data_IF_052283077425
#
_entry.id   IF_052283077425
#
_cell.length_a   1.000
_cell.length_b   1.000
_cell.length_c   1.000
_cell.angle_alpha   90.00
_cell.angle_beta   90.00
_cell.angle_gamma   90.00
#
_symmetry.space_group_name_H-M   'P 1'
#
loop_
_entity.id
_entity.type
_entity.pdbx_description
1 polymer ?
#
# COMPACT_ATOMS: atom_id res chain seq x y z
N UNK A 1 22.93 25.76 -21.28
CA UNK A 1 21.76 25.37 -20.11
C UNK A 1 20.78 24.53 -20.85
N UNK A 2 21.73 22.97 -20.90
CA UNK A 2 20.66 21.60 -21.27
C UNK A 2 19.72 21.58 -20.54
N UNK A 3 18.48 21.26 -21.05
CA UNK A 3 17.01 20.68 -20.45
C UNK A 3 17.50 19.64 -19.79
N UNK A 4 17.44 19.67 -18.75
CA UNK A 4 17.21 18.56 -17.44
C UNK A 4 16.58 17.39 -18.73
N UNK A 5 17.07 16.09 -18.79
CA UNK A 5 16.43 15.36 -19.78
C UNK A 5 15.69 14.38 -18.30
N UNK A 6 14.39 14.62 -18.18
CA UNK A 6 13.27 13.85 -16.93
C UNK A 6 13.62 12.07 -17.73
N UNK A 7 13.95 11.55 -16.61
CA UNK A 7 14.26 9.95 -16.82
C UNK A 7 12.76 9.35 -17.29
N UNK A 8 12.49 8.52 -17.63
CA UNK A 8 11.58 7.27 -18.04
C UNK A 8 11.24 7.01 -16.69
N UNK A 9 9.99 6.93 -16.96
CA UNK A 9 9.17 5.99 -15.44
C UNK A 9 9.78 4.67 -15.99
N UNK A 10 9.73 4.14 -16.91
CA UNK A 10 10.03 2.25 -17.10
C UNK A 10 11.72 2.38 -16.47
N UNK A 11 12.87 3.22 -17.11
CA UNK A 11 13.71 3.20 -16.65
C UNK A 11 14.47 3.01 -15.08
N UNK A 12 13.62 3.66 -14.08
CA UNK A 12 13.17 4.10 -13.22
C UNK A 12 12.51 2.76 -12.12
N UNK A 13 11.51 2.25 -12.42
CA UNK A 13 11.20 0.88 -12.34
C UNK A 13 12.02 -0.24 -12.66
N UNK A 14 12.77 -0.40 -13.66
CA UNK A 14 13.89 -1.26 -14.29
C UNK A 14 15.29 -0.96 -13.12
N UNK A 15 15.01 0.43 -12.48
CA UNK A 15 15.99 -0.09 -11.60
C UNK A 15 15.80 -0.37 -10.57
N UNK A 16 14.85 0.15 -9.80
CA UNK A 16 14.24 -0.43 -8.25
C UNK A 16 14.52 -1.79 -8.25
N UNK A 17 13.88 -2.90 -9.25
CA UNK A 17 13.46 -3.82 -9.60
C UNK A 17 15.53 -4.71 -9.38
N UNK A 18 16.45 -3.93 -9.78
CA UNK A 18 17.61 -4.55 -9.85
C UNK A 18 18.35 -4.29 -8.46
N UNK A 19 17.95 -3.55 -7.46
CA UNK A 19 18.27 -2.85 -6.38
C UNK A 19 17.10 -3.89 -5.28
N UNK A 20 15.83 -4.41 -5.60
CA UNK A 20 14.72 -5.01 -4.83
C UNK A 20 16.13 -6.61 -4.81
N UNK A 21 16.33 -6.94 -5.84
CA UNK A 21 16.97 -8.50 -6.18
C UNK A 21 18.39 -8.56 -5.01
N UNK A 22 18.78 -7.59 -4.68
CA UNK A 22 19.82 -7.46 -4.12
C UNK A 22 19.85 -7.49 -2.73
N UNK A 23 18.71 -6.19 -2.22
CA UNK A 23 18.26 -6.07 -1.09
C UNK A 23 17.62 -6.93 -0.36
N UNK A 24 16.57 -8.09 -1.13
CA UNK A 24 15.97 -9.39 -0.59
C UNK A 24 16.68 -10.52 -0.43
N UNK A 25 18.19 -10.24 -1.22
CA UNK A 25 19.22 -11.05 -1.00
C UNK A 25 20.19 -10.92 0.02
N UNK A 26 20.25 -9.63 0.76
CA UNK A 26 20.74 -9.02 2.30
C UNK A 26 19.34 -9.66 2.93
N UNK A 27 18.33 -8.67 2.62
CA UNK A 27 17.41 -9.79 4.25
C UNK A 27 17.62 -10.73 4.38
N UNK A 28 17.62 -11.66 3.81
CA UNK A 28 17.59 -13.18 3.76
C UNK A 28 19.17 -13.48 4.50
N UNK A 29 20.18 -12.80 3.85
CA UNK A 29 21.88 -13.00 5.12
C UNK A 29 21.60 -12.91 6.08
N UNK A 30 21.15 -11.30 6.63
CA UNK A 30 20.59 -11.17 7.61
C UNK A 30 19.46 -11.79 8.85
N UNK A 31 19.27 -12.93 8.00
CA UNK A 31 17.87 -13.18 8.93
C UNK A 31 16.66 -12.80 8.78
N UNK A 32 16.48 -11.54 8.62
CA UNK A 32 15.25 -10.66 8.55
C UNK A 32 14.01 -11.34 8.27
N UNK A 33 14.73 -11.88 6.42
CA UNK A 33 13.54 -12.77 6.00
C UNK A 33 14.20 -14.34 5.91
N UNK A 34 13.16 -15.29 6.05
CA UNK A 34 13.64 -16.65 5.70
C UNK A 34 13.13 -17.08 4.22
N UNK A 35 13.59 -18.06 4.02
CA UNK A 35 13.31 -18.93 2.82
C UNK A 35 11.44 -19.15 2.62
N UNK A 36 11.07 -19.49 3.83
CA UNK A 36 9.79 -19.61 3.60
C UNK A 36 8.82 -18.81 3.68
N UNK A 37 9.01 -17.49 4.42
CA UNK A 37 8.06 -16.34 4.12
C UNK A 37 8.37 -15.61 2.12
N UNK A 38 10.06 -15.84 1.96
CA UNK A 38 10.41 -15.52 0.33
C UNK A 38 9.53 -16.04 -0.59
N UNK A 39 8.98 -17.60 -0.35
CA UNK A 39 8.67 -18.78 -1.11
C UNK A 39 7.25 -18.87 -1.14
N UNK A 40 6.75 -18.61 0.01
CA UNK A 40 5.00 -18.06 -0.01
C UNK A 40 4.63 -16.79 -0.44
N UNK A 41 5.61 -15.87 -0.39
CA UNK A 41 5.04 -14.68 -0.27
C UNK A 41 4.14 -14.13 0.26
N UNK A 42 3.63 -14.90 1.58
CA UNK A 42 2.72 -14.88 2.76
C UNK A 42 3.41 -13.64 2.94
N UNK A 43 1.76 -12.64 4.10
CA UNK A 43 2.13 -11.85 4.77
C UNK A 43 2.70 -10.42 4.20
N UNK A 44 3.07 -9.62 4.54
CA UNK A 44 3.27 -8.53 3.97
C UNK A 44 4.51 -8.03 3.36
N UNK A 45 4.89 -9.13 2.52
CA UNK A 45 6.02 -9.24 2.09
C UNK A 45 6.41 -7.88 0.51
N UNK A 46 4.90 -8.10 -0.04
CA UNK A 46 5.00 -6.72 -0.97
C UNK A 46 5.31 -5.80 -0.39
N UNK A 47 4.94 -5.35 0.76
CA UNK A 47 5.44 -4.05 1.77
C UNK A 47 7.16 -3.91 2.09
N UNK A 48 7.40 -5.12 2.98
CA UNK A 48 8.19 -5.21 3.61
C UNK A 48 9.46 -5.30 3.15
N UNK A 49 9.70 -6.32 1.48
CA UNK A 49 10.94 -6.05 0.94
C UNK A 49 11.41 -4.73 0.04
N UNK A 50 10.19 -4.24 -0.48
CA UNK A 50 10.53 -2.62 -1.22
C UNK A 50 10.92 -1.85 0.20
N UNK A 51 10.59 -1.93 1.21
CA UNK A 51 10.95 -1.04 2.24
C UNK A 51 12.34 -0.91 2.98
N UNK A 52 12.78 -2.52 3.14
CA UNK A 52 14.10 -2.97 2.94
C UNK A 52 14.64 -2.44 2.35
N UNK A 53 14.39 -2.35 1.24
CA UNK A 53 15.19 -1.67 -0.03
C UNK A 53 15.85 -0.34 -0.05
N UNK A 54 14.73 0.49 0.26
CA UNK A 54 14.65 1.93 0.59
C UNK A 54 15.28 2.12 1.57
N UNK A 55 15.08 0.63 2.37
CA UNK A 55 16.03 1.46 3.73
C UNK A 55 17.65 0.75 3.23
N UNK A 56 18.04 -0.09 2.85
CA UNK A 56 19.42 -0.09 2.42
C UNK A 56 19.86 0.58 1.36
N UNK A 57 19.26 1.27 0.54
CA UNK A 57 19.48 2.22 -0.24
C UNK A 57 19.92 3.65 0.85
N UNK A 58 18.75 3.87 1.94
CA UNK A 58 20.00 5.23 2.74
C UNK A 58 20.33 4.96 3.47
N UNK A 59 21.18 3.59 3.83
CA UNK A 59 22.43 3.85 4.54
C UNK A 59 23.37 4.08 3.68
N UNK A 60 23.79 3.36 2.54
CA UNK A 60 24.23 3.65 1.14
C UNK A 60 24.34 4.42 0.23
N UNK A 61 23.10 5.91 0.99
CA UNK A 61 23.42 6.90 0.72
C UNK A 61 24.63 7.98 1.25
N UNK A 62 25.57 8.50 -0.37
CA UNK A 62 26.47 9.46 0.18
C UNK A 62 26.43 10.89 -0.51
N UNK A 63 25.04 11.12 -1.03
CA UNK A 63 25.06 12.47 -1.23
C UNK A 63 24.30 13.68 -1.00
N UNK A 64 24.41 14.80 -1.25
CA UNK A 64 23.70 16.08 -0.46
C UNK A 64 23.44 16.67 -1.69
N UNK A 65 21.92 16.80 -1.80
CA UNK A 65 20.77 16.49 -0.81
C UNK A 65 20.81 14.71 -1.75
N UNK A 66 20.04 14.49 -0.72
CA UNK A 66 20.10 12.57 -1.11
C UNK A 66 19.54 12.45 -2.23
N UNK A 67 20.43 11.23 -2.81
CA UNK A 67 19.90 10.81 -4.50
C UNK A 67 19.80 9.26 -4.50
N UNK A 68 19.51 8.69 -4.90
CA UNK A 68 19.84 7.35 -5.46
C UNK A 68 20.72 7.29 -6.28
N UNK A 69 21.67 6.19 -6.22
CA UNK A 69 22.67 5.60 -7.65
C UNK A 69 21.67 4.74 -8.68
N UNK A 70 22.17 5.00 -10.09
CA UNK A 70 21.22 4.11 -10.97
C UNK A 70 22.07 3.35 -11.36
N UNK A 71 21.21 1.87 -11.88
CA UNK A 71 22.88 0.74 -11.74
C UNK A 71 23.26 1.22 -13.12
N UNK A 72 24.23 1.02 -13.41
CA UNK A 72 25.28 1.57 -14.28
C UNK A 72 25.05 0.63 -15.65
N UNK A 73 24.87 1.21 -16.39
CA UNK A 73 25.16 1.21 -18.01
C UNK A 73 26.62 0.88 -18.55
N UNK A 74 26.85 -0.36 -19.05
CA UNK A 74 28.72 0.31 -19.80
C UNK A 74 28.93 1.30 -20.60
N UNK A 75 27.60 1.95 -21.35
CA UNK A 75 28.14 2.52 -21.99
C UNK A 75 27.59 4.05 -22.09
N UNK A 76 26.79 4.23 -20.58
CA UNK A 76 26.87 5.65 -20.30
C UNK A 76 27.19 6.19 -18.84
N UNK A 77 26.87 7.54 -18.82
CA UNK A 77 28.09 8.38 -17.24
C UNK A 77 27.08 7.21 -16.09
N UNK A 78 27.78 7.44 -14.76
CA UNK A 78 27.34 7.17 -13.79
C UNK A 78 26.30 7.98 -13.49
N UNK A 79 25.00 7.62 -13.38
CA UNK A 79 23.91 8.78 -13.01
C UNK A 79 23.32 8.46 -11.56
N UNK A 80 22.79 9.24 -10.89
CA UNK A 80 21.80 9.46 -9.56
C UNK A 80 20.40 9.92 -9.88
N UNK A 81 19.26 9.59 -9.13
CA UNK A 81 17.83 9.28 -9.20
C UNK A 81 18.26 10.90 -8.46
N UNK A 82 17.66 12.32 -9.10
CA UNK A 82 17.41 13.37 -7.93
C UNK A 82 16.03 13.88 -8.06
N UNK A 83 15.59 15.05 -7.61
CA UNK A 83 14.16 15.51 -7.64
C UNK A 83 14.55 16.19 -9.56
N UNK A 84 15.37 16.49 -9.50
CA UNK A 84 15.37 17.37 -10.74
C UNK A 84 15.73 16.60 -12.32
N UNK A 85 16.22 15.38 -12.09
CA UNK A 85 15.63 14.40 -13.28
C UNK A 85 14.59 13.08 -12.75
N UNK A 86 14.04 12.88 -11.61
CA UNK A 86 12.88 12.17 -11.45
C UNK A 86 11.56 12.39 -11.98
N UNK A 87 11.28 11.27 -12.56
CA UNK A 87 10.04 11.45 -13.13
C UNK A 87 8.55 12.39 -12.44
N UNK A 88 7.70 12.66 -12.96
CA UNK A 88 6.59 13.36 -12.18
C UNK A 88 5.83 12.69 -10.78
N UNK A 89 5.95 11.38 -11.46
CA UNK A 89 4.60 10.27 -10.89
C UNK A 89 6.16 9.38 -9.39
N UNK A 90 6.75 9.77 -9.72
CA UNK A 90 8.13 9.05 -8.56
C UNK A 90 8.71 10.73 -7.28
N UNK A 91 8.61 11.68 -7.91
CA UNK A 91 8.77 12.72 -6.99
C UNK A 91 8.46 12.66 -5.94
N UNK A 92 7.29 12.00 -5.40
CA UNK A 92 6.34 12.47 -3.92
C UNK A 92 7.51 11.18 -3.22
N UNK A 93 7.79 10.03 -3.94
CA UNK A 93 8.43 9.08 -3.63
C UNK A 93 9.57 8.93 -2.35
N UNK A 94 10.57 9.91 -4.20
CA UNK A 94 11.90 10.32 -3.80
C UNK A 94 12.34 11.63 -2.63
N UNK A 95 10.88 12.30 -2.25
CA UNK A 95 10.68 13.08 -1.42
C UNK A 95 10.77 12.97 -0.10
N UNK A 96 9.65 11.77 0.15
CA UNK A 96 9.61 11.14 1.66
C UNK A 96 11.13 10.20 2.06
N UNK A 97 11.27 9.46 1.01
CA UNK A 97 12.44 8.43 1.06
C UNK A 97 13.73 9.78 1.43
N UNK A 98 13.71 10.91 1.15
CA UNK A 98 15.03 11.57 0.58
C UNK A 98 15.08 12.07 2.60
N UNK A 99 14.10 12.33 3.38
CA UNK A 99 13.28 12.89 4.35
C UNK A 99 13.37 12.06 5.71
N UNK A 100 13.93 11.03 5.29
CA UNK A 100 14.30 9.70 6.03
C UNK A 100 16.15 9.25 5.81
N UNK A 101 16.71 9.67 4.76
CA UNK A 101 17.93 9.06 4.93
C UNK A 101 18.90 9.77 6.22
N UNK A 102 19.20 10.82 6.14
CA UNK A 102 20.03 11.52 7.45
C UNK A 102 19.25 10.70 8.67
N UNK A 103 17.70 10.98 8.83
CA UNK A 103 17.55 10.32 10.35
C UNK A 103 17.92 8.70 10.10
N UNK A 104 17.47 8.11 9.43
CA UNK A 104 18.28 6.73 9.76
C UNK A 104 19.43 6.40 9.44
N UNK A 105 20.63 7.08 9.08
CA UNK A 105 22.10 7.23 9.33
C UNK A 105 22.43 7.97 10.74
N UNK A 106 21.55 8.65 11.27
CA UNK A 106 21.73 9.32 12.69
C UNK A 106 21.82 8.31 13.71
N UNK A 107 20.99 6.85 13.56
CA UNK A 107 20.83 6.02 14.42
C UNK A 107 21.96 5.14 14.91
N UNK A 108 22.57 4.61 15.66
CA UNK A 108 23.02 4.11 16.39
C UNK A 108 22.73 2.27 15.53
N UNK A 109 23.93 1.33 15.32
CA UNK A 109 23.67 0.37 15.13
C UNK A 109 22.67 -0.85 15.39
N UNK A 110 22.45 -0.70 16.91
CA UNK A 110 21.33 -1.83 17.56
C UNK A 110 20.15 -1.22 16.93
N UNK A 111 19.64 0.17 16.72
CA UNK A 111 18.43 1.17 16.42
C UNK A 111 18.14 1.06 15.36
N UNK A 112 19.46 1.11 14.14
CA UNK A 112 19.09 0.63 12.42
C UNK A 112 18.76 -0.68 12.21
N UNK A 113 19.17 -1.65 12.99
CA UNK A 113 18.65 -3.44 13.08
C UNK A 113 17.23 -3.35 14.08
N UNK A 114 16.98 -2.75 15.03
CA UNK A 114 15.59 -2.15 15.47
C UNK A 114 14.46 -1.85 14.24
N UNK A 115 15.10 -0.34 13.50
CA UNK A 115 14.21 -0.31 12.32
C UNK A 115 14.12 -0.96 10.99
N UNK A 116 14.99 -2.13 11.04
CA UNK A 116 14.71 -3.06 10.06
C UNK A 116 13.84 -4.56 10.40
N UNK A 117 13.85 -4.40 11.60
CA UNK A 117 12.64 -5.54 12.63
C UNK A 117 11.65 -4.94 12.60
N UNK A 118 11.15 -3.52 12.83
CA UNK A 118 10.10 -2.97 12.53
C UNK A 118 9.61 -2.89 11.38
N UNK A 119 10.27 -2.61 10.62
CA UNK A 119 10.28 -2.76 8.62
C UNK A 119 9.43 -4.42 8.49
N UNK A 120 9.75 -5.00 9.06
CA UNK A 120 9.32 -6.43 9.09
C UNK A 120 8.21 -6.48 9.49
N UNK A 121 7.55 -5.75 10.52
CA UNK A 121 6.63 -6.28 11.53
C UNK A 121 7.28 -6.78 12.97
N UNK A 122 8.40 -7.11 13.11
CA UNK A 122 8.72 -7.73 14.31
C UNK A 122 9.30 -6.82 15.21
N UNK A 123 9.21 -7.52 16.50
CA UNK A 123 9.22 -7.08 17.54
C UNK A 123 10.78 -6.17 17.85
N UNK A 124 11.24 -4.81 17.93
CA UNK A 124 12.86 -4.64 18.25
C UNK A 124 12.96 -5.56 19.52
N UNK A 125 14.02 -5.62 19.55
CA UNK A 125 15.39 -6.04 19.87
C UNK A 125 15.42 -5.20 21.35
N UNK A 126 15.67 -3.98 21.27
CA UNK A 126 16.10 -3.05 22.44
C UNK A 126 15.28 -2.67 23.09
N UNK A 127 15.71 -2.56 24.58
CA UNK A 127 14.31 -1.72 25.69
C UNK A 127 13.85 -0.93 25.35
N UNK A 128 15.03 0.17 24.86
CA UNK A 128 14.46 1.75 24.81
C UNK A 128 14.45 1.38 23.24
N UNK A 129 12.99 1.80 23.00
CA UNK A 129 12.94 1.95 21.16
C UNK A 129 12.65 3.69 21.23
N UNK A 130 13.74 3.99 20.51
CA UNK A 130 13.64 5.33 19.65
C UNK A 130 12.34 5.60 19.07
N UNK A 131 11.47 6.83 20.16
CA UNK A 131 10.24 6.83 19.27
C UNK A 131 10.26 7.34 17.74
N UNK A 132 11.41 7.86 17.41
CA UNK A 132 10.71 8.02 15.70
C UNK A 132 11.24 7.11 14.89
N UNK A 133 11.64 5.71 15.61
CA UNK A 133 11.97 4.00 14.14
C UNK A 133 10.69 4.39 13.92
N UNK A 134 9.57 4.27 14.90
CA UNK A 134 8.35 4.09 14.02
C UNK A 134 8.04 5.14 13.37
N UNK A 135 8.26 6.51 13.38
CA UNK A 135 7.55 6.81 12.29
C UNK A 135 8.57 6.95 10.99
N UNK A 136 9.93 6.48 11.15
CA UNK A 136 10.91 6.07 9.69
C UNK A 136 10.52 5.01 9.11
N UNK A 137 10.03 3.75 9.66
CA UNK A 137 9.45 2.60 9.46
C UNK A 137 7.83 2.89 8.36
N UNK A 138 7.12 3.61 9.14
CA UNK A 138 5.90 4.12 8.34
C UNK A 138 6.34 4.73 7.22
N UNK A 139 7.09 6.00 7.15
CA UNK A 139 7.35 6.29 5.81
C UNK A 139 8.02 5.56 4.64
N UNK A 140 8.85 4.80 5.22
CA UNK A 140 9.57 3.77 4.40
C UNK A 140 8.43 3.25 3.96
N UNK A 141 7.63 1.91 4.52
CA UNK A 141 6.32 1.34 4.38
C UNK A 141 5.34 2.26 3.45
N UNK A 142 5.43 3.76 3.84
CA UNK A 142 4.37 4.67 3.05
C UNK A 142 4.79 4.36 1.38
N UNK A 143 6.23 4.44 1.47
CA UNK A 143 6.99 4.57 -0.12
C UNK A 143 6.52 3.02 -1.14
N UNK A 144 7.22 2.25 0.08
CA UNK A 144 6.78 0.65 -0.59
C UNK A 144 5.26 0.44 -0.99
N UNK A 145 4.56 0.50 -0.17
CA UNK A 145 3.35 0.80 -0.44
C UNK A 145 3.08 1.03 -1.99
N UNK A 146 3.32 2.71 -2.32
CA UNK A 146 2.59 2.86 -3.27
C UNK A 146 3.59 2.58 -4.40
N UNK A 147 4.76 1.85 -4.16
CA UNK A 147 5.43 1.35 -5.46
C UNK A 147 5.12 -0.01 -5.65
N UNK A 148 4.46 -0.43 -4.53
CA UNK A 148 3.10 -2.04 -4.42
C UNK A 148 2.53 -1.89 -5.34
N UNK A 149 1.49 -1.03 -5.27
CA UNK A 149 0.05 -0.81 -6.21
C UNK A 149 1.03 -0.47 -7.84
N UNK A 150 1.47 0.13 -7.55
CA UNK A 150 1.99 -0.29 -9.48
C UNK A 150 1.63 -1.49 -10.17
N UNK A 151 1.08 -1.73 -11.25
CA UNK A 151 1.34 -2.54 -11.66
C UNK A 151 2.11 -3.62 -12.58
N UNK A 152 3.13 -2.44 -13.37
CA UNK A 152 4.77 -2.91 -13.68
C UNK A 152 5.77 -3.82 -12.46
N UNK A 153 5.16 -2.68 -11.44
CA UNK A 153 5.98 -3.84 -10.42
C UNK A 153 5.18 -5.42 -9.96
N UNK A 154 3.87 -5.00 -9.74
CA UNK A 154 3.08 -6.32 -9.33
C UNK A 154 3.61 -7.98 -10.60
N UNK A 155 3.44 -7.67 -11.48
CA UNK A 155 4.05 -8.31 -12.71
C UNK A 155 5.34 -8.80 -12.43
N UNK A 156 6.47 -8.25 -12.20
CA UNK A 156 7.81 -8.64 -12.01
C UNK A 156 8.32 -8.65 -10.79
N UNK A 157 7.82 -9.16 -9.43
CA UNK A 157 7.48 -8.89 -8.32
C UNK A 157 8.03 -10.45 -7.93
N UNK A 158 7.27 -11.64 -8.78
CA UNK A 158 7.52 -13.08 -8.49
C UNK A 158 8.80 -13.56 -9.00
N UNK A 159 9.27 -12.33 -9.86
CA UNK A 159 11.04 -12.60 -10.63
C UNK A 159 11.90 -12.73 -10.10
N UNK A 160 11.64 -11.29 -9.31
CA UNK A 160 13.07 -10.92 -7.90
C UNK A 160 12.86 -11.70 -6.70
N UNK A 161 11.80 -12.24 -6.24
CA UNK A 161 11.88 -13.35 -5.46
C UNK A 161 12.13 -14.53 -5.90
N UNK A 162 12.36 -14.99 -6.64
CA UNK A 162 12.45 -16.17 -7.17
C UNK A 162 14.14 -15.82 -7.15
N UNK A 163 14.77 -14.81 -7.84
CA UNK A 163 15.84 -14.38 -8.15
C UNK A 163 16.88 -14.20 -6.60
N UNK A 164 16.06 -13.69 -5.38
CA UNK A 164 16.66 -13.82 -3.71
C UNK A 164 16.50 -15.37 -3.02
N UNK A 165 15.92 -16.28 -4.04
CA UNK A 165 15.46 -18.04 -3.53
C UNK A 165 16.49 -18.39 -3.85
N UNK A 166 17.03 -18.10 -5.35
CA UNK A 166 17.74 -18.56 -6.06
C UNK A 166 19.59 -18.66 -5.53
N UNK A 167 19.62 -16.91 -5.00
CA UNK A 167 21.00 -16.46 -4.70
C UNK A 167 20.88 -17.11 -2.90
N UNK A 168 22.15 -18.30 -3.45
CA UNK A 168 22.54 -18.88 -2.48
C UNK A 168 22.25 -20.15 -2.17
N UNK A 169 21.76 -20.67 -3.19
CA UNK A 169 21.49 -22.21 -3.28
C UNK A 169 22.62 -23.07 -4.32
N UNK A 170 23.00 -23.81 -3.59
CA UNK A 170 24.00 -24.40 -4.84
C UNK A 170 22.98 -25.17 -5.82
N UNK A 171 24.00 -25.52 -6.86
CA UNK A 171 23.31 -26.13 -8.06
C UNK A 171 22.58 -27.31 -7.79
N UNK A 172 22.59 -27.77 -6.70
CA UNK A 172 22.04 -29.19 -6.38
C UNK A 172 21.57 -29.35 -5.32
N UNK A 173 20.41 -28.80 -4.95
CA UNK A 173 19.02 -28.70 -3.76
C UNK A 173 18.24 -29.53 -3.85
N UNK A 174 17.92 -30.35 -4.21
CA UNK A 174 16.78 -30.99 -4.81
C UNK A 174 15.27 -30.53 -3.51
N UNK A 175 15.28 -29.13 -3.13
CA UNK A 175 14.17 -28.48 -2.24
C UNK A 175 14.39 -26.59 -2.97
N UNK A 176 14.74 -26.52 -4.45
CA UNK A 176 14.57 -25.52 -4.97
C UNK A 176 12.81 -25.05 -4.81
N UNK A 177 13.00 -23.64 -3.99
CA UNK A 177 11.12 -23.30 -3.68
C UNK A 177 11.10 -22.32 -4.91
N UNK A 178 9.77 -22.39 -5.17
CA UNK A 178 8.97 -21.14 -6.18
C UNK A 178 8.73 -20.40 -5.60
N UNK A 179 8.43 -19.46 -6.13
CA UNK A 179 7.86 -18.03 -5.46
C UNK A 179 6.64 -18.12 -6.06
N UNK A 180 5.65 -18.55 -4.99
CA UNK A 180 4.06 -18.77 -5.25
C UNK A 180 3.34 -17.31 -5.87
N UNK A 181 4.04 -16.02 -5.71
CA UNK A 181 3.53 -15.23 -5.90
C UNK A 181 2.52 -15.02 -7.05
N UNK A 182 1.49 -14.45 -7.52
CA UNK A 182 0.59 -14.52 -8.76
C UNK A 182 0.37 -12.92 -8.83
N UNK A 183 0.48 -12.24 -9.77
CA UNK A 183 -0.29 -11.23 -9.88
C UNK A 183 -1.75 -10.57 -10.24
N UNK A 184 -2.08 -9.79 -9.58
CA UNK A 184 -3.75 -9.48 -9.95
C UNK A 184 -3.96 -9.15 -11.46
N UNK A 185 -5.21 -9.59 -11.75
CA UNK A 185 -5.62 -9.27 -12.90
C UNK A 185 -5.92 -8.33 -14.04
N UNK A 186 -5.64 -8.34 -15.26
CA UNK A 186 -6.51 -7.54 -15.94
C UNK A 186 -7.14 -5.77 -15.65
N UNK A 187 -6.21 -4.92 -15.17
CA UNK A 187 -6.91 -3.09 -15.47
C UNK A 187 -6.79 -2.90 -16.89
N UNK A 188 -6.42 -3.23 -17.85
CA UNK A 188 -6.45 -2.70 -18.93
C UNK A 188 -8.37 -2.05 -19.32
N UNK A 189 -8.11 -0.85 -19.84
CA UNK A 189 -9.51 -0.06 -19.81
C UNK A 189 -9.82 -1.04 -20.72
N UNK A 190 -11.55 -1.55 -20.78
CA UNK A 190 -12.23 -2.45 -21.86
C UNK A 190 -12.04 -1.60 -23.11
N UNK A 191 -11.49 -2.58 -24.45
CA UNK A 191 -10.85 -2.12 -25.89
C UNK A 191 -13.34 -2.56 -25.66
N UNK A 192 -13.65 -1.23 -26.75
CA UNK A 192 -14.98 -1.45 -27.37
C UNK A 192 -14.97 -2.46 -27.39
N UNK A 193 -16.04 -3.50 -27.10
CA UNK A 193 -16.71 -4.51 -27.88
C UNK A 193 -17.04 -4.71 -28.71
N UNK A 194 -16.83 -5.94 -29.81
CA UNK A 194 -17.46 -5.78 -31.25
C UNK A 194 -18.56 -6.24 -31.24
N UNK A 195 -19.13 -4.97 -32.34
CA UNK A 195 -20.75 -4.94 -32.35
C UNK A 195 -21.41 -6.04 -32.37
N UNK A 196 -22.82 -5.77 -31.93
CA UNK A 196 -23.46 -7.05 -31.26
C UNK A 196 -24.13 -7.82 -32.36
N UNK A 197 -23.54 -8.50 -32.92
CA UNK A 197 -24.56 -9.62 -33.88
C UNK A 197 -25.98 -10.18 -33.25
N UNK A 198 -27.01 -9.81 -33.75
CA UNK A 198 -28.35 -10.17 -33.21
C UNK A 198 -28.31 -11.44 -33.36
N UNK A 199 -28.68 -12.16 -32.30
CA UNK A 199 -29.26 -13.73 -32.11
C UNK A 199 -30.81 -13.27 -31.24
N UNK A 200 -31.86 -14.40 -31.67
CA UNK A 200 -32.87 -13.93 -30.95
C UNK A 200 -33.41 -14.18 -29.67
N UNK A 201 -34.18 -14.01 -29.27
CA UNK A 201 -34.66 -14.45 -28.19
C UNK A 201 -35.30 -15.93 -27.78
N UNK A 202 -34.44 -16.38 -26.61
CA UNK A 202 -35.11 -17.56 -25.90
C UNK A 202 -35.34 -16.78 -24.54
N UNK A 203 -36.57 -17.24 -24.04
CA UNK A 203 -36.51 -16.33 -22.65
C UNK A 203 -36.41 -17.91 -22.00
N UNK A 204 -35.69 -17.62 -20.74
CA UNK A 204 -35.33 -18.59 -20.18
C UNK A 204 -34.67 -18.29 -18.52
N UNK A 205 -35.09 -18.42 -17.61
CA UNK A 205 -34.44 -18.18 -16.29
C UNK A 205 -33.24 -17.48 -16.30
N UNK A 206 -33.34 -16.11 -15.19
CA UNK A 206 -32.55 -15.10 -14.54
C UNK A 206 -31.81 -17.02 -13.52
N UNK A 207 -30.16 -17.00 -13.74
CA UNK A 207 -29.38 -17.70 -12.90
C UNK A 207 -29.02 -16.23 -11.72
N UNK A 208 -28.97 -16.88 -10.34
CA UNK A 208 -28.32 -16.31 -9.76
C UNK A 208 -26.93 -15.89 -9.99
N UNK A 209 -26.45 -15.22 -9.45
CA UNK A 209 -24.64 -14.51 -9.50
C UNK A 209 -24.13 -14.68 -8.55
N UNK A 210 -25.30 -16.16 -7.59
CA UNK A 210 -24.21 -16.36 -6.59
C UNK A 210 -23.95 -18.04 -6.90
N UNK A 211 -22.45 -18.50 -6.88
CA UNK A 211 -21.95 -19.62 -6.77
C UNK A 211 -22.13 -19.81 -5.29
N UNK A 212 -22.54 -21.02 -4.70
CA UNK A 212 -22.43 -21.30 -3.17
C UNK A 212 -20.78 -21.44 -2.71
N UNK A 213 -20.32 -20.45 -2.06
CA UNK A 213 -18.85 -19.43 -1.54
C UNK A 213 -20.00 -19.09 -0.11
N UNK A 214 -19.67 -19.86 1.14
CA UNK A 214 -20.45 -19.35 2.00
C UNK A 214 -20.66 -18.17 2.77
N UNK A 215 -21.78 -17.92 2.65
CA UNK A 215 -22.64 -16.61 3.19
C UNK A 215 -21.74 -15.78 3.67
N UNK A 216 -20.51 -15.49 4.42
CA UNK A 216 -20.10 -14.42 5.22
C UNK A 216 -18.96 -14.27 4.30
N UNK A 217 -18.54 -14.37 3.08
CA UNK A 217 -17.25 -13.83 1.60
C UNK A 217 -18.61 -13.14 1.35
N UNK A 218 -19.85 -13.56 0.98
CA UNK A 218 -20.60 -12.47 0.39
C UNK A 218 -21.11 -11.44 1.00
N UNK A 219 -21.16 -11.45 2.35
CA UNK A 219 -21.87 -10.13 2.92
C UNK A 219 -20.65 -9.51 3.15
N UNK A 220 -19.18 -9.94 3.09
CA UNK A 220 -18.27 -9.13 3.61
C UNK A 220 -17.85 -8.25 1.72
N UNK A 221 -18.13 -8.80 0.82
CA UNK A 221 -18.31 -8.20 -0.43
C UNK A 221 -18.95 -7.71 -1.12
N UNK A 222 -20.16 -7.78 -0.36
CA UNK A 222 -21.94 -6.91 -0.74
C UNK A 222 -21.15 -5.51 -0.13
N UNK A 223 -20.69 -5.47 1.49
CA UNK A 223 -20.36 -4.75 1.85
C UNK A 223 -19.75 -3.36 1.42
N UNK A 224 -18.40 -4.23 0.80
CA UNK A 224 -17.03 -3.62 0.30
C UNK A 224 -17.19 -3.10 -1.23
N UNK A 225 -18.35 -3.87 -1.74
CA UNK A 225 -18.39 -3.03 -2.90
C UNK A 225 -19.65 -1.96 -2.77
N UNK A 226 -20.74 -1.89 -2.30
CA UNK A 226 -21.93 -0.92 -1.85
C UNK A 226 -20.77 0.03 -1.19
N UNK A 227 -19.98 0.15 -0.14
CA UNK A 227 -18.82 1.45 -0.07
C UNK A 227 -18.09 1.72 -1.28
N UNK A 228 -17.72 1.47 -1.90
CA UNK A 228 -16.87 1.80 -3.24
C UNK A 228 -18.03 2.17 -3.96
N UNK A 229 -18.71 1.86 -4.48
CA UNK A 229 -20.07 2.66 -5.00
C UNK A 229 -20.58 3.95 -4.40
N UNK A 230 -20.41 4.21 -3.18
CA UNK A 230 -20.66 5.35 -2.60
C UNK A 230 -19.22 6.27 -2.50
N UNK A 231 -18.15 5.73 -2.17
CA UNK A 231 -17.19 6.60 -2.44
C UNK A 231 -17.30 7.28 -4.14
N UNK A 232 -17.65 6.74 -4.68
CA UNK A 232 -17.26 6.88 -6.39
C UNK A 232 -18.22 7.90 -6.61
N UNK A 233 -19.50 8.02 -5.77
CA UNK A 233 -20.09 8.47 -5.59
C UNK A 233 -19.80 10.27 -5.08
N UNK A 234 -19.78 9.95 -4.13
CA UNK A 234 -19.28 10.89 -2.93
C UNK A 234 -18.16 11.68 -3.60
N UNK A 235 -17.18 11.15 -3.89
CA UNK A 235 -15.73 11.69 -4.43
C UNK A 235 -15.70 12.23 -5.75
N UNK A 236 -16.06 13.48 -6.19
CA UNK A 236 -15.24 13.94 -7.70
C UNK A 236 -14.08 13.76 -8.24
N UNK A 237 -13.23 13.64 -6.94
CA UNK A 237 -11.39 13.87 -7.13
C UNK A 237 -11.07 12.49 -7.71
N UNK A 238 -11.53 11.58 -7.24
CA UNK A 238 -11.29 10.27 -7.41
C UNK A 238 -11.84 10.10 -9.11
N UNK A 239 -12.65 10.69 -9.68
CA UNK A 239 -13.18 10.66 -10.95
C UNK A 239 -12.02 10.98 -11.48
N UNK A 240 -11.47 12.47 -11.37
CA UNK A 240 -10.76 12.90 -12.03
C UNK A 240 -9.21 12.29 -12.49
N UNK A 241 -8.68 11.96 -10.63
CA UNK A 241 -7.58 11.13 -10.66
C UNK A 241 -7.90 9.38 -11.94
N UNK A 242 -8.94 8.65 -11.41
CA UNK A 242 -9.22 7.49 -12.52
C UNK A 242 -8.57 7.90 -14.15
N UNK A 243 -8.66 9.17 -14.44
CA UNK A 243 -8.49 9.84 -16.03
C UNK A 243 -6.71 9.98 -16.10
N UNK A 244 -6.10 10.62 -15.03
CA UNK A 244 -4.84 11.07 -14.84
C UNK A 244 -3.68 10.26 -14.40
N UNK A 245 -4.13 9.22 -13.56
CA UNK A 245 -3.60 7.80 -12.63
C UNK A 245 -4.48 6.86 -12.54
N UNK A 246 -5.01 5.90 -13.83
CA UNK A 246 -5.96 4.99 -12.81
C UNK A 246 -5.35 3.83 -12.01
N UNK A 247 -3.93 3.69 -11.90
CA UNK A 247 -3.59 2.89 -10.20
C UNK A 247 -3.83 3.38 -9.38
N UNK A 248 -3.62 4.53 -9.47
CA UNK A 248 -3.61 5.00 -7.66
C UNK A 248 -4.97 5.38 -7.54
N UNK A 249 -6.02 6.03 -8.48
CA UNK A 249 -7.10 6.15 -8.68
C UNK A 249 -8.06 4.42 -7.93
N UNK A 250 -7.68 3.96 -8.65
CA UNK A 250 -7.82 2.35 -7.82
C UNK A 250 -7.73 1.97 -6.31
N UNK A 251 -6.36 2.34 -6.36
CA UNK A 251 -6.33 2.25 -5.34
C UNK A 251 -6.96 3.17 -3.57
N UNK A 252 -6.76 4.34 -4.09
CA UNK A 252 -7.64 5.52 -3.52
C UNK A 252 -8.74 4.87 -3.11
N UNK A 253 -9.81 4.73 -4.40
CA UNK A 253 -11.40 4.24 -4.08
C UNK A 253 -11.22 2.59 -3.43
N UNK A 254 -10.47 1.79 -3.40
CA UNK A 254 -10.72 1.05 -2.47
C UNK A 254 -10.38 1.19 -0.48
N UNK A 255 -9.25 2.02 -0.67
CA UNK A 255 -8.58 2.52 0.73
C UNK A 255 -9.94 3.36 1.19
N UNK A 256 -10.60 4.08 0.53
CA UNK A 256 -11.44 5.13 0.81
C UNK A 256 -12.78 4.03 1.07
N UNK A 257 -13.31 3.01 0.59
CA UNK A 257 -14.12 1.70 0.92
C UNK A 257 -14.32 1.30 1.81
N UNK A 258 -12.43 1.09 2.29
CA UNK A 258 -12.27 0.32 3.87
C UNK A 258 -12.26 1.04 4.73
N UNK A 259 -12.11 2.33 4.56
CA UNK A 259 -12.18 3.56 6.12
C UNK A 259 -13.93 3.70 5.45
N UNK A 260 -14.73 3.77 4.86
CA UNK A 260 -15.83 3.82 5.12
C UNK A 260 -16.94 2.54 5.64
N UNK A 261 -16.27 1.63 5.49
CA UNK A 261 -16.50 0.48 6.11
C UNK A 261 -16.52 0.30 7.50
N UNK A 262 -15.12 0.85 7.78
CA UNK A 262 -14.83 0.73 9.35
C UNK A 262 -15.38 1.40 10.03
N UNK A 263 -15.58 2.59 9.45
CA UNK A 263 -16.49 3.63 10.32
C UNK A 263 -17.74 3.70 9.82
N UNK A 264 -18.50 3.64 9.39
CA UNK A 264 -20.31 3.06 9.32
C UNK A 264 -20.38 1.26 9.97
N UNK A 265 -19.66 0.14 9.22
CA UNK A 265 -20.28 -0.93 9.18
C UNK A 265 -19.91 -2.04 10.08
N UNK A 266 -18.77 -1.06 11.00
CA UNK A 266 -18.59 -1.94 12.27
C UNK A 266 -19.97 -1.89 13.05
N UNK A 267 -19.48 -3.17 14.17
CA UNK A 267 -21.15 -3.47 15.10
C UNK A 267 -20.54 -2.67 16.47
N UNK A 268 -21.61 -2.32 17.25
CA UNK A 268 -21.24 -1.08 18.46
C UNK A 268 -20.21 -1.82 19.31
N UNK A 269 -19.97 -3.16 18.92
CA UNK A 269 -19.01 -3.58 20.27
C UNK A 269 -17.70 -4.50 19.29
N UNK A 270 -17.76 -3.71 18.10
CA UNK A 270 -16.16 -3.76 17.61
C UNK A 270 -16.28 -5.42 17.26
N UNK A 271 -16.86 -6.16 17.19
CA UNK A 271 -16.33 -7.60 17.01
C UNK A 271 -16.80 -8.14 16.00
N UNK A 272 -17.63 -7.21 14.69
CA UNK A 272 -18.35 -7.96 13.92
C UNK A 272 -18.36 -6.37 12.54
N UNK A 273 -19.06 -6.80 11.53
CA UNK A 273 -19.58 -6.12 10.95
C UNK A 273 -21.19 -6.40 10.41
N UNK A 274 -21.82 -5.53 10.36
CA UNK A 274 -22.89 -5.01 9.74
C UNK A 274 -23.19 -4.86 8.13
N UNK A 275 -23.74 -6.14 7.09
CA UNK A 275 -23.63 -5.82 5.65
C UNK A 275 -25.01 -4.68 5.25
N UNK A 276 -25.03 -4.54 4.21
CA UNK A 276 -26.06 -3.45 3.13
C UNK A 276 -27.30 -4.15 3.65
N UNK A 277 -27.96 -5.62 3.93
CA UNK A 277 -29.04 -5.91 4.40
C UNK A 277 -29.43 -5.97 5.73
N UNK A 278 -28.46 -5.61 6.87
CA UNK A 278 -28.51 -5.58 8.13
C UNK A 278 -27.77 -6.60 9.05
N UNK A 279 -27.76 -7.97 8.24
CA UNK A 279 -26.80 -8.84 8.56
C UNK A 279 -25.82 -8.77 8.94
N UNK A 280 -25.16 -9.18 10.03
CA UNK A 280 -24.23 -9.31 11.01
C UNK A 280 -23.10 -10.47 10.77
N UNK A 281 -22.12 -10.33 10.40
CA UNK A 281 -20.96 -11.07 10.34
C UNK A 281 -19.94 -10.74 11.61
N UNK A 282 -19.68 -11.92 12.78
CA UNK A 282 -18.68 -11.68 13.73
C UNK A 282 -17.50 -12.30 13.37
N UNK A 283 -16.38 -11.73 13.54
CA UNK A 283 -14.89 -12.70 13.48
C UNK A 283 -15.07 -14.32 14.11
N UNK A 284 -15.99 -15.01 14.88
CA UNK A 284 -16.04 -15.98 15.06
C UNK A 284 -16.92 -16.88 13.52
N UNK A 285 -17.71 -16.45 13.27
CA UNK A 285 -18.61 -16.80 11.88
C UNK A 285 -17.41 -16.70 10.63
N UNK A 286 -17.10 -15.67 10.93
CA UNK A 286 -15.61 -15.57 9.84
C UNK A 286 -14.87 -16.73 9.02
N UNK A 287 -14.77 -17.13 8.09
CA UNK A 287 -14.41 -18.22 7.26
C UNK A 287 -12.72 -18.11 7.91
N UNK A 288 -11.96 -18.92 8.13
CA UNK A 288 -10.73 -18.78 8.57
C UNK A 288 -9.68 -18.68 8.00
N UNK A 289 -9.98 -18.50 6.88
CA UNK A 289 -9.08 -17.78 5.02
C UNK A 289 -9.61 -16.51 5.36
N UNK A 290 -10.49 -15.59 5.74
CA UNK A 290 -10.64 -14.57 6.00
C UNK A 290 -10.87 -13.47 7.45
N UNK A 291 -10.22 -14.41 8.01
CA UNK A 291 -10.09 -14.16 9.59
C UNK A 291 -9.28 -12.73 9.79
N UNK A 292 -7.72 -13.01 8.90
CA UNK A 292 -7.05 -12.18 9.01
C UNK A 292 -7.43 -10.74 8.56
N UNK A 293 -8.14 -10.65 7.69
CA UNK A 293 -8.55 -9.91 6.68
C UNK A 293 -9.69 -8.75 7.49
N UNK A 294 -10.81 -9.63 8.16
CA UNK A 294 -11.49 -9.08 9.22
C UNK A 294 -11.15 -8.56 10.20
N UNK A 295 -10.48 -9.24 10.82
CA UNK A 295 -9.27 -8.84 12.94
C UNK A 295 -8.92 -7.36 11.96
N UNK A 296 -8.50 -7.37 10.93
CA UNK A 296 -7.57 -5.97 10.27
C UNK A 296 -8.59 -4.86 10.08
N UNK A 297 -9.55 -4.86 9.25
CA UNK A 297 -10.71 -4.55 9.15
C UNK A 297 -11.38 -3.92 10.56
N UNK A 298 -11.79 -4.42 11.47
CA UNK A 298 -11.86 -4.74 12.90
C UNK A 298 -11.15 -3.48 13.65
N UNK A 299 -9.83 -3.99 13.56
CA UNK A 299 -8.81 -3.20 14.11
C UNK A 299 -8.65 -1.60 13.40
N UNK A 300 -9.29 -1.48 12.26
CA UNK A 300 -8.36 -0.11 11.52
C UNK A 300 -9.76 0.80 12.01
N UNK A 301 -10.98 -0.17 12.17
CA UNK A 301 -12.02 1.38 12.16
C UNK A 301 -12.41 1.23 14.11
N UNK A 302 -11.84 0.02 14.80
CA UNK A 302 -11.44 0.67 16.21
C UNK A 302 -10.10 1.61 16.21
N UNK A 303 -9.43 1.69 15.67
CA UNK A 303 -8.19 2.89 15.29
C UNK A 303 -8.90 4.27 14.87
N UNK A 304 -9.40 4.34 13.83
CA UNK A 304 -10.63 5.14 13.52
C UNK A 304 -11.34 6.00 14.63
N UNK A 305 -12.14 5.29 15.08
CA UNK A 305 -12.78 5.72 16.04
C UNK A 305 -11.80 6.46 16.87
N UNK A 306 -10.86 5.77 18.13
CA UNK A 306 -10.11 6.46 18.80
C UNK A 306 -9.49 7.50 18.17
N UNK A 307 -8.79 7.82 17.12
CA UNK A 307 -8.42 8.59 16.14
C UNK A 307 -9.28 9.63 16.26
N UNK A 308 -10.60 9.63 16.14
CA UNK A 308 -11.45 11.01 15.56
C UNK A 308 -11.93 11.28 17.70
N UNK A 309 -11.87 10.56 18.70
CA UNK A 309 -12.80 10.82 20.16
C UNK A 309 -10.99 11.49 20.97
N UNK A 310 -9.98 11.04 20.34
CA UNK A 310 -8.74 11.83 20.65
C UNK A 310 -8.61 12.95 19.88
N UNK A 311 -9.11 13.46 18.55
CA UNK A 311 -8.75 14.48 17.83
C UNK A 311 -10.04 15.60 18.65
N UNK A 312 -11.07 15.40 18.46
CA UNK A 312 -12.20 15.88 19.19
C UNK A 312 -11.67 16.39 20.44
N UNK A 313 -10.95 15.80 21.55
CA UNK A 313 -10.78 16.05 22.86
C UNK A 313 -9.55 17.26 22.75
N UNK A 314 -8.85 16.99 21.95
CA UNK A 314 -7.80 18.23 22.14
C UNK A 314 -8.05 19.33 20.85
N UNK A 315 -9.02 19.29 19.93
CA UNK A 315 -9.74 20.35 19.57
C UNK A 315 -10.01 21.56 20.24
N UNK A 316 -11.61 20.84 21.60
CA UNK A 316 -12.18 21.31 22.06
C UNK A 316 -11.20 22.18 23.35
N UNK A 317 -10.04 21.49 23.77
CA UNK A 317 -9.00 22.33 24.79
C UNK A 317 -8.39 23.33 23.68
N UNK A 318 -7.71 23.20 22.45
CA UNK A 318 -7.22 24.29 21.85
C UNK A 318 -8.14 25.57 21.62
N UNK A 319 -9.37 25.08 21.12
CA UNK A 319 -10.79 26.36 21.07
C UNK A 319 -10.91 27.17 22.56
N UNK A 320 -10.70 26.27 23.91
CA UNK A 320 -10.88 26.62 24.75
C UNK A 320 -9.19 27.91 25.35
N UNK A 321 -8.48 27.21 24.66
CA UNK A 321 -7.18 27.94 25.09
C UNK A 321 -6.72 29.08 23.87
N UNK A 322 -8.09 29.09 22.56
CA UNK A 322 -7.86 30.37 21.60
C UNK A 322 -7.30 30.15 20.93
N UNK A 323 -6.49 28.75 20.69
CA UNK A 323 -5.56 28.50 19.99
C UNK A 323 -6.15 27.93 18.50
N UNK A 324 -5.42 27.97 17.09
CA UNK A 324 -6.26 27.28 15.80
C UNK A 324 -6.05 25.71 16.26
N UNK A 325 -7.35 25.59 15.72
CA UNK A 325 -7.48 23.84 15.89
C UNK A 325 -6.60 23.36 14.34
N UNK A 326 -5.68 22.20 14.73
CA UNK A 326 -5.22 21.86 13.22
C UNK A 326 -6.15 20.65 12.32
N UNK A 327 -5.82 20.76 11.36
CA UNK A 327 -7.14 19.40 10.48
C UNK A 327 -6.99 18.24 11.35
N UNK A 328 -7.94 17.76 11.35
CA UNK A 328 -7.87 16.10 12.11
C UNK A 328 -7.26 15.48 11.34
N UNK A 329 -7.22 14.37 12.00
CA UNK A 329 -6.08 12.79 11.62
C UNK A 329 -6.51 12.24 10.27
N UNK A 330 -7.62 12.32 10.81
CA UNK A 330 -8.66 11.72 9.94
C UNK A 330 -8.76 11.88 8.33
N UNK A 331 -8.58 13.44 8.88
CA UNK A 331 -8.88 14.26 7.51
C UNK A 331 -7.33 14.14 6.74
N UNK A 332 -6.52 13.94 7.16
CA UNK A 332 -5.29 13.98 7.13
C UNK A 332 -5.23 12.73 6.04
N UNK A 333 -5.40 11.62 7.05
CA UNK A 333 -5.24 10.11 5.98
C UNK A 333 -6.51 9.59 4.78
N UNK A 334 -7.29 10.18 4.81
CA UNK A 334 -8.08 10.82 3.63
C UNK A 334 -7.85 11.73 2.47
N UNK A 335 -6.72 12.94 2.65
CA UNK A 335 -5.48 13.46 2.02
C UNK A 335 -4.64 12.33 1.58
N UNK A 336 -4.54 11.64 2.51
CA UNK A 336 -3.03 10.71 1.98
C UNK A 336 -3.47 9.73 0.91
N UNK A 337 -4.59 9.19 1.04
CA UNK A 337 -5.33 8.44 0.75
C UNK A 337 -5.62 8.38 -1.28
N UNK A 338 -6.23 9.99 -1.21
CA UNK A 338 -6.27 10.65 -2.61
C UNK A 338 -5.11 11.18 -3.37
N UNK A 339 -4.08 11.89 -2.78
CA UNK A 339 -3.13 12.34 -3.47
C UNK A 339 -1.94 11.93 -3.01
N UNK A 340 -1.58 11.24 -1.94
CA UNK A 340 -0.84 10.08 -1.77
C UNK A 340 0.51 10.44 -0.72
N UNK A 341 1.26 9.60 -0.34
CA UNK A 341 2.28 9.72 0.88
C UNK A 341 3.06 11.02 0.63
N UNK A 342 3.35 11.68 -0.23
CA UNK A 342 4.33 12.97 -0.63
C UNK A 342 3.20 14.06 -0.74
N UNK A 343 2.30 13.78 -0.25
CA UNK A 343 0.92 15.49 0.55
C UNK A 343 1.44 15.64 1.42
N UNK A 344 2.02 14.83 2.44
CA UNK A 344 2.24 15.26 3.86
C UNK A 344 3.79 16.06 3.46
N UNK A 345 4.56 15.61 2.79
CA UNK A 345 5.76 16.28 2.67
C UNK A 345 5.69 17.65 2.36
N UNK A 346 4.79 17.83 1.22
CA UNK A 346 4.57 19.34 0.98
C UNK A 346 4.54 20.61 2.02
N UNK A 347 3.91 19.98 2.88
CA UNK A 347 2.71 20.73 3.84
C UNK A 347 4.15 21.15 4.95
N UNK A 348 4.75 20.11 5.58
CA UNK A 348 5.69 19.47 6.48
C UNK A 348 7.00 20.56 6.54
N UNK A 349 7.77 21.37 5.16
CA UNK A 349 8.34 21.94 5.48
C UNK A 349 8.60 22.91 6.45
N UNK A 350 7.61 23.81 6.87
CA UNK A 350 7.38 24.98 7.61
C UNK A 350 7.26 24.26 9.04
N UNK A 351 7.38 23.40 9.38
CA UNK A 351 6.47 22.63 10.78
C UNK A 351 7.47 21.68 11.76
N UNK A 352 8.30 21.85 11.56
CA UNK A 352 9.24 20.76 13.10
C UNK A 352 8.69 20.18 14.24
N UNK A 353 7.72 20.47 14.38
CA UNK A 353 7.07 20.06 15.44
C UNK A 353 5.53 18.53 15.60
N UNK A 354 5.45 18.69 14.47
CA UNK A 354 4.18 17.99 13.71
C UNK A 354 4.75 16.92 12.89
N UNK A 355 5.90 15.97 12.77
CA UNK A 355 5.53 14.96 12.22
C UNK A 355 5.65 13.46 13.26
N UNK A 356 5.47 13.97 14.55
CA UNK A 356 4.97 12.07 15.32
C UNK A 356 3.32 12.45 15.18
N UNK A 357 2.84 13.65 14.72
CA UNK A 357 1.11 13.40 14.50
C UNK A 357 1.02 13.08 12.89
N UNK A 358 2.14 13.19 11.83
CA UNK A 358 2.01 13.22 10.19
C UNK A 358 2.25 11.60 10.65
N UNK A 359 3.49 11.50 11.57
CA UNK A 359 3.93 9.59 11.88
C UNK A 359 2.37 8.96 12.03
N UNK A 360 1.79 9.07 12.78
CA UNK A 360 0.53 8.64 13.16
C UNK A 360 0.00 8.13 11.93
N UNK A 361 -0.59 9.49 11.42
CA UNK A 361 -1.62 9.45 10.32
C UNK A 361 -1.00 8.40 9.03
N UNK A 362 0.41 8.90 8.62
CA UNK A 362 0.98 7.60 7.97
C UNK A 362 1.07 5.90 8.11
N UNK A 363 1.00 5.64 8.97
CA UNK A 363 1.02 4.38 10.46
C UNK A 363 -0.65 3.86 9.88
N UNK A 364 -1.83 4.83 9.94
CA UNK A 364 -3.05 4.83 9.70
C UNK A 364 -3.17 4.00 8.44
N UNK A 365 -2.66 5.21 7.54
CA UNK A 365 -2.84 4.98 5.75
C UNK A 365 -2.25 3.78 5.31
N UNK A 366 -0.99 3.55 6.27
CA UNK A 366 -0.60 2.08 5.58
C UNK A 366 -1.32 0.73 6.11
N UNK A 367 -2.07 1.07 7.09
CA UNK A 367 -2.78 -0.08 7.74
C UNK A 367 -3.85 -0.12 6.25
N UNK A 368 -4.49 1.13 6.05
CA UNK A 368 -5.76 0.70 4.99
C UNK A 368 -5.26 0.48 3.97
N UNK A 369 -4.07 0.90 2.79
CA UNK A 369 -3.39 0.45 1.78
C UNK A 369 -3.02 -1.08 1.55
N UNK A 370 -2.49 -1.30 3.30
CA UNK A 370 -1.92 -2.73 3.67
C UNK A 370 -3.13 -3.56 2.98
N UNK A 371 -4.14 -3.79 4.33
CA UNK A 371 -5.77 -4.39 3.57
C UNK A 371 -5.93 -3.79 2.17
N UNK A 372 -5.78 -3.12 1.38
CA UNK A 372 -6.19 -2.97 -0.23
C UNK A 372 -5.33 -3.96 -0.54
N UNK A 373 -4.33 -3.96 -0.40
CA UNK A 373 -3.11 -5.01 -1.27
C UNK A 373 -3.08 -6.11 -1.11
N UNK A 374 -3.67 -6.88 0.17
CA UNK A 374 -3.74 -7.89 0.45
C UNK A 374 -4.86 -8.37 0.23
N UNK A 375 -6.09 -7.40 -0.19
CA UNK A 375 -7.63 -7.90 -0.93
C UNK A 375 -7.29 -8.27 -2.43
N UNK A 376 -5.89 -8.45 -2.84
CA UNK A 376 -5.94 -9.05 -4.42
C UNK A 376 -5.23 -10.14 -4.39
N UNK A 377 -5.06 -10.69 -3.46
CA UNK A 377 -3.99 -12.03 -3.32
C UNK A 377 -5.02 -12.74 -2.73
N UNK A 378 -6.45 -12.21 -1.72
CA UNK A 378 -7.70 -13.27 -1.54
C UNK A 378 -8.32 -13.52 -3.05
N UNK A 379 -8.17 -15.03 -3.36
CA UNK A 379 -9.26 -15.36 -4.41
C UNK A 379 -10.31 -15.29 -4.35
N UNK A 380 -11.19 -14.67 -3.33
CA UNK A 380 -12.40 -14.24 -3.27
C UNK A 380 -12.91 -12.96 -3.75
N UNK A 381 -11.67 -11.70 -3.46
CA UNK A 381 -11.94 -10.65 -4.23
C UNK A 381 -11.16 -10.63 -5.61
N UNK A 382 -10.33 -11.13 -5.77
CA UNK A 382 -9.68 -11.34 -7.08
C UNK A 382 -10.63 -11.67 -8.55
N UNK A 383 -11.36 -12.60 -8.33
CA UNK A 383 -12.20 -12.93 -9.60
C UNK A 383 -13.36 -11.96 -9.92
N UNK A 384 -13.59 -11.26 -8.70
CA UNK A 384 -14.86 -10.45 -9.09
C UNK A 384 -14.43 -8.87 -9.17
N UNK A 385 -13.03 -8.65 -8.87
CA UNK A 385 -12.36 -7.27 -9.16
C UNK A 385 -12.79 -6.64 -10.47
N UNK A 386 -12.57 -7.74 -11.70
CA UNK A 386 -12.32 -7.11 -12.58
C UNK A 386 -13.94 -6.61 -13.33
N UNK A 387 -14.83 -7.35 -12.64
CA UNK A 387 -16.22 -7.04 -13.51
C UNK A 387 -16.87 -6.00 -12.46
N UNK A 388 -16.66 -5.83 -10.75
CA UNK A 388 -16.81 -4.68 -10.47
C UNK A 388 -16.20 -3.15 -10.93
N UNK A 389 -14.93 -3.44 -11.57
CA UNK A 389 -14.07 -1.99 -11.97
C UNK A 389 -14.30 -2.17 -13.46
N UNK A 390 -14.66 -2.76 -14.05
CA UNK A 390 -15.76 -2.71 -15.33
C UNK A 390 -16.95 -1.90 -15.69
N UNK A 391 -17.89 -2.47 -14.91
CA UNK A 391 -18.73 -1.43 -13.90
C UNK A 391 -18.77 0.05 -13.92
N UNK A 392 -17.69 0.27 -12.83
CA UNK A 392 -17.46 1.64 -12.43
C UNK A 392 -16.76 2.31 -13.56
N UNK A 393 -15.44 1.95 -14.26
CA UNK A 393 -15.48 2.22 -15.90
C UNK A 393 -16.53 3.30 -16.12
N UNK A 394 -17.49 2.39 -16.80
CA UNK A 394 -18.46 2.77 -17.34
C UNK A 394 -19.61 3.44 -16.50
N UNK A 395 -19.79 3.68 -15.67
CA UNK A 395 -20.50 4.93 -14.75
C UNK A 395 -19.63 6.57 -14.97
N UNK A 396 -18.20 6.54 -15.53
CA UNK A 396 -17.48 7.22 -15.20
C UNK A 396 -17.79 7.96 -17.33
N UNK A 397 -18.07 7.40 -18.03
CA UNK A 397 -18.43 7.72 -19.49
C UNK A 397 -19.27 8.36 -19.63
#
# INVERSE_FOLDING_TARGET
>A
MTANEQLSENFIQDSFHSYLKSSLTQAKLEKLLDADVLSSAEGDLMITGPALCLYFAALRCTTNPPSVPLPRSKTSPHMDLSPSNCPPAFVGFLRVWSNVVQPIQSLVPEQQHDLARIICGLEPISQQVNPSINGIAADLRAVAIEISQRRSFQNRYASDLQAALDSGAGQSDPRSRKASFVPPPSYEAASPPPSPRRFASSTSSTPSILTPDTPAIELIRETLYAALGDVLESHSSVRTLLKRDPPRAYFASVGFAILYTAENAITPDGQGIRGVLGNTLTLDECPTELRPFMTELLGIGSQAKGITEEDDTEAMKLVGEGKEVPLPRLERARKMLEEGVGWSSERSANDEGRRSVEGRAVAFVNRINGLALGMTRLRAFRERQDDVFKVLAGITS
#
